data_IF_664950094179
#
_entry.id   IF_664950094179
#
_cell.length_a   1.000
_cell.length_b   1.000
_cell.length_c   1.000
_cell.angle_alpha   90.00
_cell.angle_beta   90.00
_cell.angle_gamma   90.00
#
_symmetry.space_group_name_H-M   'P 1'
#
loop_
_entity.id
_entity.type
_entity.pdbx_description
1 polymer ?
#
# COMPACT_ATOMS: atom_id res chain seq x y z
N UNK A 1 -13.66 8.07 -7.84
CA UNK A 1 -12.10 9.02 -8.33
C UNK A 1 -10.90 8.16 -8.31
N UNK A 2 -11.07 6.76 -7.61
CA UNK A 2 -9.85 6.04 -7.87
C UNK A 2 -9.29 5.69 -9.44
N UNK A 3 -10.78 4.78 -10.05
CA UNK A 3 -10.51 4.41 -11.34
C UNK A 3 -9.99 5.51 -12.11
N UNK A 4 -10.37 7.14 -11.89
CA UNK A 4 -10.18 8.29 -12.72
C UNK A 4 -8.56 8.94 -12.81
N UNK A 5 -8.08 8.62 -11.64
CA UNK A 5 -6.72 8.58 -11.12
C UNK A 5 -5.64 7.51 -11.78
N UNK A 6 -6.26 6.29 -11.37
CA UNK A 6 -5.30 5.28 -11.90
C UNK A 6 -5.36 5.45 -13.37
N UNK A 7 -6.30 5.92 -14.63
CA UNK A 7 -6.35 6.61 -15.79
C UNK A 7 -5.99 6.92 -16.36
N UNK A 8 -5.42 8.37 -15.74
CA UNK A 8 -4.56 9.91 -15.87
C UNK A 8 -3.28 9.11 -15.78
N UNK A 9 -3.17 7.98 -15.20
CA UNK A 9 -1.70 7.36 -14.17
C UNK A 9 -1.37 6.34 -15.58
N UNK A 10 -2.17 5.91 -16.83
CA UNK A 10 -1.97 5.11 -17.38
C UNK A 10 -1.71 3.32 -16.78
N UNK A 11 -2.58 3.57 -15.72
CA UNK A 11 -2.20 2.30 -15.21
C UNK A 11 -3.50 1.30 -15.65
N UNK A 12 -3.38 0.21 -15.90
CA UNK A 12 -4.56 -0.68 -16.18
C UNK A 12 -5.61 -1.10 -15.26
N UNK A 13 -6.62 -0.65 -15.24
CA UNK A 13 -7.97 -0.44 -14.56
C UNK A 13 -8.89 -1.76 -14.95
N UNK A 14 -8.28 -2.97 -15.76
CA UNK A 14 -9.49 -3.69 -16.31
C UNK A 14 -9.95 -5.21 -14.78
N UNK A 15 -10.57 -5.48 -14.46
CA UNK A 15 -11.03 -6.57 -13.36
C UNK A 15 -10.19 -5.83 -12.01
N UNK A 16 -9.75 -4.67 -11.82
CA UNK A 16 -10.09 -4.24 -10.32
C UNK A 16 -11.19 -4.62 -9.75
N UNK A 17 -11.23 -5.45 -8.75
CA UNK A 17 -12.06 -5.29 -7.53
C UNK A 17 -11.87 -5.33 -6.04
N UNK A 18 -12.51 -4.75 -4.97
CA UNK A 18 -12.58 -4.62 -3.69
C UNK A 18 -12.18 -6.74 -3.27
N UNK A 19 -11.60 -6.56 -2.13
CA UNK A 19 -11.08 -8.09 -1.72
C UNK A 19 -11.09 -8.32 -0.32
N UNK A 20 -12.19 -8.84 0.26
CA UNK A 20 -11.75 -9.15 1.59
C UNK A 20 -10.37 -9.62 1.57
N UNK A 21 -9.56 -9.74 3.40
CA UNK A 21 -8.39 -10.37 3.84
C UNK A 21 -8.76 -11.86 3.89
N UNK A 22 -9.88 -12.32 4.00
CA UNK A 22 -10.54 -13.62 4.10
C UNK A 22 -10.05 -14.37 2.89
N UNK A 23 -10.26 -13.54 1.88
CA UNK A 23 -9.56 -14.59 0.29
C UNK A 23 -8.38 -14.86 0.27
N UNK A 24 -7.39 -14.26 1.38
CA UNK A 24 -5.90 -14.50 1.46
C UNK A 24 -5.25 -15.49 2.39
N UNK A 25 -6.69 -15.85 3.48
CA UNK A 25 -6.30 -16.79 4.39
C UNK A 25 -6.61 -17.58 4.56
N UNK A 26 -7.51 -18.48 3.29
CA UNK A 26 -7.59 -20.05 3.58
C UNK A 26 -6.47 -20.79 3.02
N UNK A 27 -7.37 -22.05 2.11
CA UNK A 27 -5.77 -23.04 2.79
C UNK A 27 -5.55 -22.95 0.62
N UNK A 28 -6.74 -22.29 -0.23
CA UNK A 28 -5.79 -22.23 -1.31
C UNK A 28 -4.80 -20.28 -1.31
N UNK A 29 -5.08 -20.20 -0.35
CA UNK A 29 -3.80 -19.07 -0.40
C UNK A 29 -2.86 -18.85 -1.22
N UNK A 30 -2.14 -17.36 -1.71
CA UNK A 30 -0.63 -17.60 -2.31
C UNK A 30 -0.42 -16.70 -0.89
N UNK A 31 0.54 -17.37 -0.95
CA UNK A 31 1.79 -17.10 -0.07
C UNK A 31 2.39 -15.61 -0.57
N UNK A 32 1.85 -14.86 0.63
CA UNK A 32 2.77 -13.20 0.83
C UNK A 32 3.96 -13.41 1.42
N UNK A 33 5.23 -12.58 0.77
CA UNK A 33 6.59 -12.38 1.01
C UNK A 33 5.81 -11.13 1.93
N UNK A 34 5.74 -10.25 1.39
CA UNK A 34 5.39 -9.14 2.00
C UNK A 34 3.98 -8.22 2.05
N UNK A 35 3.85 -7.65 2.99
CA UNK A 35 2.63 -7.36 3.59
C UNK A 35 2.79 -5.33 3.95
N UNK A 36 2.07 -4.42 2.40
CA UNK A 36 2.07 -2.89 2.82
C UNK A 36 0.69 -2.68 3.74
N UNK A 37 0.92 -2.12 5.00
CA UNK A 37 -0.51 -1.31 4.96
C UNK A 37 -0.68 -0.32 5.36
N UNK A 38 -1.80 0.28 4.14
CA UNK A 38 -1.61 2.23 3.95
C UNK A 38 -2.73 2.98 4.65
N UNK A 39 -3.52 2.19 5.14
CA UNK A 39 -4.67 2.75 5.92
C UNK A 39 -4.58 3.36 7.64
N UNK A 40 -4.18 4.65 8.18
CA UNK A 40 -3.82 4.84 9.61
C UNK A 40 -4.50 4.39 10.25
N UNK A 41 -3.93 3.54 11.16
CA UNK A 41 -4.64 2.48 12.17
C UNK A 41 -5.40 3.26 13.15
N UNK A 42 -5.89 3.96 12.86
CA UNK A 42 -6.93 4.50 13.48
C UNK A 42 -8.59 4.32 13.85
N UNK A 43 -8.41 3.40 12.77
CA UNK A 43 -10.17 2.40 12.57
C UNK A 43 -10.14 1.43 13.06
N UNK A 44 -9.37 1.17 14.14
CA UNK A 44 -9.13 0.01 15.57
C UNK A 44 -9.12 -1.65 14.34
N UNK A 45 -9.01 -1.52 13.39
CA UNK A 45 -8.57 -3.07 12.68
C UNK A 45 -7.99 -3.17 12.97
N UNK A 46 -7.65 -4.04 14.03
CA UNK A 46 -6.19 -5.40 14.08
C UNK A 46 -6.12 -5.97 12.44
N UNK A 47 -4.64 -5.55 12.05
CA UNK A 47 -3.96 -6.60 11.14
C UNK A 47 -4.18 -7.71 11.08
N UNK A 48 -4.61 -8.41 10.41
CA UNK A 48 -4.72 -10.15 10.39
C UNK A 48 -3.57 -10.82 10.69
N UNK A 49 -3.33 -11.65 11.69
CA UNK A 49 -2.64 -12.71 11.62
C UNK A 49 -1.94 -13.40 10.23
N UNK A 50 -0.95 -12.58 9.00
CA UNK A 50 -0.75 -13.22 7.50
C UNK A 50 0.22 -14.66 8.27
N UNK A 51 -0.58 -15.80 7.35
CA UNK A 51 0.00 -17.11 7.50
C UNK A 51 1.60 -17.25 6.61
N UNK A 52 2.56 -17.87 7.07
CA UNK A 52 3.82 -17.44 6.86
C UNK A 52 4.63 -16.56 7.13
N UNK A 53 3.86 -15.54 8.15
CA UNK A 53 4.96 -14.70 8.66
C UNK A 53 5.91 -13.75 7.43
N UNK A 54 4.67 -12.86 6.77
CA UNK A 54 5.51 -12.32 5.71
C UNK A 54 6.00 -10.80 6.68
N UNK A 55 6.94 -10.23 5.67
CA UNK A 55 7.65 -9.12 6.30
C UNK A 55 6.77 -8.11 6.22
N UNK A 56 6.96 -7.35 7.47
CA UNK A 56 5.34 -5.97 7.08
C UNK A 56 5.96 -4.69 7.35
N UNK A 57 5.25 -3.73 6.87
CA UNK A 57 5.57 -2.25 7.32
C UNK A 57 4.45 -1.34 6.59
N UNK A 58 4.22 -0.33 7.51
CA UNK A 58 2.88 0.14 7.52
C UNK A 58 3.70 1.19 6.84
N UNK A 59 2.46 2.26 5.73
CA UNK A 59 2.58 3.75 4.89
C UNK A 59 1.48 4.08 5.12
N UNK A 60 1.57 4.96 6.34
CA UNK A 60 0.76 6.10 6.28
C UNK A 60 0.31 6.84 4.91
N UNK A 61 -0.83 7.15 4.96
CA UNK A 61 -1.19 7.66 3.42
C UNK A 61 -2.57 8.27 4.33
N UNK A 62 -2.49 9.72 3.89
CA UNK A 62 -4.24 10.41 4.09
C UNK A 62 -4.80 9.47 3.52
N UNK A 63 -6.36 9.24 3.65
CA UNK A 63 -7.45 8.82 3.40
C UNK A 63 -8.11 9.98 2.03
N UNK A 64 -7.77 9.82 0.79
CA UNK A 64 -8.38 10.44 -0.05
C UNK A 64 -9.60 10.86 -0.25
N UNK A 65 -10.84 9.97 0.37
CA UNK A 65 -11.89 9.87 0.38
C UNK A 65 -12.65 10.71 1.21
N UNK A 66 -11.90 11.08 2.82
CA UNK A 66 -12.62 11.78 3.93
C UNK A 66 -12.00 13.48 2.99
N UNK A 67 -11.45 13.83 2.25
CA UNK A 67 -11.37 15.42 1.81
C UNK A 67 -12.59 15.32 1.17
N UNK A 68 -13.16 16.94 1.50
CA UNK A 68 -14.14 17.17 1.05
C UNK A 68 -14.24 18.90 0.55
N UNK A 69 -14.55 19.64 -0.68
CA UNK A 69 -14.95 20.24 -1.12
C UNK A 69 -14.56 19.60 -2.50
N UNK A 70 -14.38 21.18 -3.34
CA UNK A 70 -14.75 20.52 -5.25
C UNK A 70 -14.22 19.97 -5.54
N UNK A 71 -14.28 18.92 -7.26
CA UNK A 71 -14.13 18.23 -7.51
C UNK A 71 -12.52 18.60 -7.54
N UNK A 72 -11.80 19.01 -8.12
CA UNK A 72 -10.37 19.24 -7.79
C UNK A 72 -9.71 19.22 -6.78
N UNK A 73 -10.44 19.49 -5.96
CA UNK A 73 -9.23 19.43 -4.41
C UNK A 73 -9.63 17.64 -4.30
N UNK A 74 -10.73 17.34 -4.32
CA UNK A 74 -10.91 15.82 -4.49
C UNK A 74 -10.35 14.82 -5.33
N UNK A 75 -10.14 15.32 -6.63
CA UNK A 75 -9.30 14.87 -7.02
C UNK A 75 -7.24 15.22 -7.17
N UNK A 76 -7.20 16.31 -6.54
CA UNK A 76 -5.74 16.28 -6.07
C UNK A 76 -5.68 15.61 -4.86
N UNK A 77 -6.66 15.21 -4.05
CA UNK A 77 -6.22 14.12 -2.57
C UNK A 77 -6.36 12.93 -3.38
N UNK A 78 -7.08 12.54 -4.31
CA UNK A 78 -6.40 11.20 -4.97
C UNK A 78 -4.92 10.68 -5.74
N UNK A 79 -4.64 12.27 -6.56
CA UNK A 79 -3.21 12.35 -6.57
C UNK A 79 -2.52 11.80 -5.78
N UNK A 80 -2.49 13.07 -4.97
CA UNK A 80 -1.52 12.77 -3.84
C UNK A 80 -1.44 11.29 -3.65
N UNK A 81 -2.64 10.84 -2.70
CA UNK A 81 -2.61 9.59 -2.35
C UNK A 81 -1.58 8.13 -3.50
N UNK A 82 -2.02 7.99 -4.51
CA UNK A 82 -1.70 7.58 -5.44
C UNK A 82 0.13 7.55 -5.83
N UNK A 83 0.68 8.95 -5.77
CA UNK A 83 1.86 9.14 -6.46
C UNK A 83 2.89 9.20 -4.94
N UNK A 84 1.80 9.05 -3.46
CA UNK A 84 2.62 8.70 -2.49
C UNK A 84 2.91 7.06 -2.38
N UNK A 85 2.31 6.14 -2.79
CA UNK A 85 2.45 4.97 -3.31
C UNK A 85 2.81 4.54 -4.32
N UNK A 86 3.06 5.49 -5.59
CA UNK A 86 3.97 5.09 -6.49
C UNK A 86 5.70 5.21 -6.35
N UNK A 87 5.92 6.19 -5.22
CA UNK A 87 7.31 6.59 -5.25
C UNK A 87 7.62 5.52 -3.68
N UNK A 88 7.04 4.87 -2.93
CA UNK A 88 7.26 3.97 -1.61
C UNK A 88 7.48 2.84 -3.15
N UNK A 89 6.67 2.26 -3.90
CA UNK A 89 7.00 1.49 -4.52
C UNK A 89 8.00 1.47 -5.69
N UNK A 90 8.33 2.50 -5.94
CA UNK A 90 9.45 2.52 -6.83
C UNK A 90 10.84 2.53 -5.40
N UNK A 91 10.58 3.01 -4.17
CA UNK A 91 12.29 2.80 -3.38
C UNK A 91 11.98 1.53 -3.11
N UNK A 92 10.89 0.80 -3.19
CA UNK A 92 10.60 -1.26 -2.45
C UNK A 92 11.53 -1.41 -3.98
N UNK A 93 10.81 -1.57 -5.44
CA UNK A 93 11.19 -2.49 -5.90
C UNK A 93 13.21 -2.05 -6.56
N UNK A 94 14.23 -0.84 -5.80
CA UNK A 94 15.29 -0.99 -5.74
C UNK A 94 16.08 -1.75 -4.81
N UNK A 95 15.15 -2.07 -4.11
CA UNK A 95 15.98 -2.50 -2.80
C UNK A 95 16.71 -4.21 -3.19
N UNK A 96 17.94 -4.12 -3.05
CA UNK A 96 18.84 -5.51 -3.08
C UNK A 96 18.33 -6.58 -2.56
N UNK A 97 16.97 -7.20 -2.35
CA UNK A 97 16.09 -8.11 -1.50
C UNK A 97 17.25 -9.50 -1.33
N UNK A 98 17.71 -9.84 -2.23
CA UNK A 98 18.82 -11.01 -2.35
C UNK A 98 20.27 -10.95 -1.27
N UNK A 99 20.39 -9.72 -1.48
CA UNK A 99 21.83 -9.40 -0.95
C UNK A 99 21.62 -8.76 0.53
N UNK A 100 20.50 -8.71 1.22
CA UNK A 100 20.27 -8.11 2.17
C UNK A 100 20.09 -8.89 3.12
N UNK A 101 21.08 -9.17 4.77
CA UNK A 101 19.87 -9.75 5.79
C UNK A 101 18.22 -9.28 6.15
N UNK A 102 17.78 -10.37 6.61
CA UNK A 102 16.53 -10.28 7.43
C UNK A 102 16.10 -8.76 8.12
N UNK A 103 16.91 -8.82 8.72
CA UNK A 103 17.39 -7.14 9.84
C UNK A 103 17.20 -6.04 9.04
N UNK A 104 17.92 -5.82 8.53
CA UNK A 104 18.51 -4.77 7.65
C UNK A 104 17.44 -4.60 6.74
N UNK A 105 16.73 -5.78 5.64
CA UNK A 105 15.23 -5.58 5.01
C UNK A 105 14.47 -5.10 5.84
N UNK A 106 13.94 -5.84 7.07
CA UNK A 106 12.80 -5.13 7.38
C UNK A 106 13.29 -3.65 8.36
N UNK A 107 14.18 -3.29 8.70
CA UNK A 107 14.71 -1.63 8.78
C UNK A 107 14.63 -0.70 7.53
N UNK A 108 14.75 -0.77 6.24
CA UNK A 108 15.00 -0.62 5.15
C UNK A 108 13.22 -0.39 4.63
N UNK A 109 12.41 -1.59 5.12
CA UNK A 109 10.83 -1.34 4.77
C UNK A 109 10.31 -0.32 5.22
N UNK A 110 10.95 -0.39 6.71
CA UNK A 110 10.11 0.54 7.61
C UNK A 110 10.40 2.40 7.52
N UNK A 111 11.80 1.95 6.99
CA UNK A 111 12.14 3.42 6.52
C UNK A 111 11.30 3.97 5.10
N UNK A 112 10.76 3.55 4.03
CA UNK A 112 10.25 3.52 3.26
C UNK A 112 8.66 4.10 3.62
N UNK A 113 7.78 3.42 5.10
CA UNK A 113 6.80 4.18 5.41
C UNK A 113 7.82 5.39 6.00
N UNK A 114 8.28 5.74 6.86
CA UNK A 114 8.59 6.89 7.47
C UNK A 114 9.04 8.15 6.43
N UNK A 115 9.84 7.65 5.39
CA UNK A 115 10.04 8.88 4.17
C UNK A 115 8.80 10.14 4.14
N UNK A 116 8.92 10.66 4.09
CA UNK A 116 8.07 12.15 3.53
C UNK A 116 7.75 12.12 1.91
N UNK A 117 6.32 12.67 1.93
CA UNK A 117 6.05 12.12 0.14
C UNK A 117 6.94 13.01 -0.71
#
# INVERSE_FOLDING_TARGET
MTLATLQKMDCPIENLRPKSWDEFKGLNRVAMDFVFTVCDTLTGEQCPSWPGQPFTAHWAIDDPTLVEGSELQRLAAFRRAADAIANRLSVFTALPIESIDRMSLQTQLRAIGNSLP
#
